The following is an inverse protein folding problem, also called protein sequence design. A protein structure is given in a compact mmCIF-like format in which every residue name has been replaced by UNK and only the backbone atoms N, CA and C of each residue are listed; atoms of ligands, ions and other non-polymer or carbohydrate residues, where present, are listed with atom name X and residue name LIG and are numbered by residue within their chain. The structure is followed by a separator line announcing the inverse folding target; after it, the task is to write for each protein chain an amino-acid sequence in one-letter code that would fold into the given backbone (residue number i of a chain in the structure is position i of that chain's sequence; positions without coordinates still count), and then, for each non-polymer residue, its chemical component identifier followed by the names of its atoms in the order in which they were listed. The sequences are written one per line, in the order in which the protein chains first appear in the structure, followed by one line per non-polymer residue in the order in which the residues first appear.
data_IF_420486255788
#
_entry.id   IF_420486255788
#
_cell.length_a   1.000
_cell.length_b   1.000
_cell.length_c   1.000
_cell.angle_alpha   90.00
_cell.angle_beta   90.00
_cell.angle_gamma   90.00
#
_symmetry.space_group_name_H-M   'P 1'
#
loop_
_entity.id
_entity.type
_entity.pdbx_description
1 polymer ?
#
# COMPACT_ATOMS: atom_id res chain seq x y z
N UNK A 1 -22.46 -27.55 33.64
CA UNK A 1 -21.13 -27.18 32.77
C UNK A 1 -19.99 -27.99 32.88
N UNK A 2 -19.23 -27.91 33.90
CA UNK A 2 -18.47 -29.35 34.09
C UNK A 2 -18.34 -30.09 33.99
N UNK A 3 -19.65 -31.22 34.34
CA UNK A 3 -19.30 -32.46 33.91
C UNK A 3 -19.70 -32.60 32.31
N UNK A 4 -20.21 -31.77 31.16
CA UNK A 4 -19.76 -31.75 30.20
C UNK A 4 -18.11 -31.62 29.59
N UNK A 5 -17.36 -30.86 30.44
CA UNK A 5 -16.57 -30.38 30.08
C UNK A 5 -15.48 -31.71 30.38
N UNK A 6 -15.62 -32.52 31.64
CA UNK A 6 -15.25 -33.69 32.22
C UNK A 6 -15.10 -34.86 31.03
N UNK A 7 -16.87 -35.28 30.42
CA UNK A 7 -16.64 -36.22 29.69
C UNK A 7 -15.64 -35.66 28.43
N UNK A 8 -15.97 -34.96 27.85
CA UNK A 8 -15.16 -34.52 26.99
C UNK A 8 -13.57 -34.35 26.92
N UNK A 9 -12.78 -34.24 28.27
CA UNK A 9 -11.97 -34.59 28.07
C UNK A 9 -11.47 -35.91 28.12
N UNK A 10 -11.91 -36.68 29.12
CA UNK A 10 -12.13 -38.35 29.28
C UNK A 10 -12.16 -38.96 27.68
N UNK A 11 -13.21 -38.75 26.80
CA UNK A 11 -13.44 -38.86 25.78
C UNK A 11 -11.98 -38.95 25.06
N UNK A 12 -11.59 -37.22 24.77
CA UNK A 12 -10.37 -37.20 24.83
C UNK A 12 -9.35 -37.93 24.72
N UNK A 13 -9.17 -38.51 25.81
CA UNK A 13 -7.71 -39.07 26.58
C UNK A 13 -8.00 -40.53 26.18
N UNK A 14 -9.47 -41.10 26.41
CA UNK A 14 -9.66 -42.54 25.68
C UNK A 14 -9.46 -42.55 23.74
N UNK A 15 -9.75 -41.61 22.99
CA UNK A 15 -9.18 -41.48 21.65
C UNK A 15 -7.92 -41.25 21.59
N UNK A 16 -6.85 -40.83 22.43
CA UNK A 16 -5.94 -40.55 22.41
C UNK A 16 -5.05 -42.26 22.41
N UNK A 17 -5.52 -43.09 23.23
CA UNK A 17 -4.85 -44.28 23.60
C UNK A 17 -5.56 -45.06 22.75
N UNK A 18 -6.70 -44.91 21.56
CA UNK A 18 -6.96 -45.60 20.63
C UNK A 18 -8.10 -46.84 21.23
N UNK A 19 -8.61 -46.16 22.66
CA UNK A 19 -9.53 -47.43 23.23
C UNK A 19 -11.05 -46.74 22.63
N UNK A 20 -11.08 -45.65 21.82
CA UNK A 20 -12.72 -45.22 21.31
C UNK A 20 -13.14 -46.06 20.07
N UNK A 21 -14.25 -46.31 20.05
CA UNK A 21 -15.07 -46.75 18.80
C UNK A 21 -14.51 -46.06 17.51
N UNK A 22 -13.90 -46.64 16.37
CA UNK A 22 -13.86 -45.74 14.94
C UNK A 22 -14.82 -44.71 14.35
N UNK A 23 -16.14 -45.11 14.49
CA UNK A 23 -17.60 -44.35 14.24
C UNK A 23 -17.45 -43.07 15.42
N UNK A 24 -16.95 -42.79 16.88
CA UNK A 24 -16.97 -41.86 17.45
C UNK A 24 -15.76 -40.88 16.86
N UNK A 25 -14.78 -41.15 16.91
CA UNK A 25 -13.44 -40.96 16.69
C UNK A 25 -13.63 -40.31 14.68
N UNK A 26 -14.39 -41.14 14.22
CA UNK A 26 -14.72 -40.29 12.55
C UNK A 26 -15.42 -39.12 12.66
N UNK A 27 -17.00 -39.56 13.48
CA UNK A 27 -17.69 -38.43 13.37
C UNK A 27 -18.32 -37.36 14.27
N UNK A 28 -17.19 -37.73 15.64
CA UNK A 28 -17.24 -36.61 16.34
C UNK A 28 -15.84 -35.62 16.49
N UNK A 29 -14.81 -36.66 16.56
CA UNK A 29 -13.48 -35.94 16.22
C UNK A 29 -12.91 -35.52 15.31
N UNK A 30 -13.52 -36.52 14.58
CA UNK A 30 -13.13 -35.98 12.93
C UNK A 30 -14.02 -34.35 12.02
N UNK A 31 -14.92 -34.54 12.90
CA UNK A 31 -16.00 -32.97 12.56
C UNK A 31 -15.55 -31.77 12.88
N UNK A 32 -15.19 -32.47 14.22
CA UNK A 32 -14.94 -31.43 14.75
C UNK A 32 -13.47 -30.81 14.82
N UNK A 33 -12.42 -32.02 14.10
CA UNK A 33 -11.02 -31.15 13.52
C UNK A 33 -11.19 -30.69 12.11
N UNK A 34 -11.99 -30.98 11.46
CA UNK A 34 -12.29 -30.51 9.98
C UNK A 34 -12.66 -28.56 10.72
N UNK A 35 -13.92 -28.84 11.57
CA UNK A 35 -14.49 -27.45 11.56
C UNK A 35 -13.52 -26.42 12.59
N UNK A 36 -12.08 -27.08 13.64
CA UNK A 36 -11.72 -26.02 13.89
C UNK A 36 -10.28 -26.25 12.70
N UNK A 37 -9.99 -26.67 12.47
CA UNK A 37 -9.08 -26.22 11.01
C UNK A 37 -9.60 -25.48 9.47
N UNK A 38 -10.86 -25.44 9.74
CA UNK A 38 -11.57 -24.46 8.59
C UNK A 38 -11.61 -22.98 9.26
N UNK A 39 -11.81 -22.79 10.55
CA UNK A 39 -11.59 -21.74 11.86
C UNK A 39 -9.97 -21.21 11.59
N UNK A 40 -9.35 -22.00 11.97
CA UNK A 40 -8.13 -21.36 11.97
C UNK A 40 -7.20 -21.15 11.01
N UNK A 41 -7.42 -21.88 9.78
CA UNK A 41 -7.33 -21.76 8.24
C UNK A 41 -8.11 -19.94 7.72
N UNK A 42 -9.18 -19.94 7.75
CA UNK A 42 -9.40 -18.22 8.15
C UNK A 42 -8.85 -17.60 8.78
N UNK A 43 -8.61 -17.69 10.13
CA UNK A 43 -8.07 -16.58 10.95
C UNK A 43 -6.59 -16.42 10.76
N UNK A 44 -5.98 -17.60 10.10
CA UNK A 44 -4.37 -17.26 9.69
C UNK A 44 -4.70 -16.08 8.50
N UNK A 45 -5.13 -16.92 7.50
CA UNK A 45 -5.27 -16.00 6.13
C UNK A 45 -5.91 -14.50 6.47
N UNK A 46 -7.11 -14.50 7.35
CA UNK A 46 -7.38 -12.89 8.21
C UNK A 46 -6.25 -11.86 8.68
N UNK A 47 -5.17 -12.68 9.34
CA UNK A 47 -4.90 -12.12 10.14
C UNK A 47 -3.66 -11.74 9.08
N UNK A 48 -2.86 -12.60 8.43
CA UNK A 48 -1.71 -12.81 7.59
C UNK A 48 -1.85 -11.29 6.27
N UNK A 49 -2.75 -11.50 5.50
CA UNK A 49 -3.29 -10.27 5.00
C UNK A 49 -3.80 -9.25 5.65
N UNK A 50 -4.40 -8.93 7.20
CA UNK A 50 -4.33 -7.87 7.75
C UNK A 50 -3.20 -7.10 8.82
N UNK A 51 -2.46 -7.93 8.99
CA UNK A 51 -0.93 -7.25 9.53
C UNK A 51 0.10 -7.37 8.96
N UNK A 52 0.05 -8.00 7.75
CA UNK A 52 1.08 -7.49 6.82
C UNK A 52 0.93 -6.69 6.14
N UNK A 53 -0.11 -7.10 5.70
CA UNK A 53 -0.67 -6.23 4.59
C UNK A 53 -0.73 -4.77 5.01
N UNK A 54 -1.22 -4.42 5.73
CA UNK A 54 -0.58 -2.90 6.95
C UNK A 54 0.29 -2.61 7.22
N UNK A 55 1.03 -3.26 7.52
CA UNK A 55 2.91 -3.08 8.05
C UNK A 55 3.53 -2.71 6.54
N UNK A 56 3.75 -3.26 5.85
CA UNK A 56 4.03 -2.98 4.69
C UNK A 56 3.51 -1.54 3.92
N UNK A 57 2.34 -1.36 3.73
CA UNK A 57 1.46 -0.17 3.15
C UNK A 57 2.07 0.63 4.21
N UNK A 58 2.18 0.86 5.37
CA UNK A 58 2.95 2.04 6.57
C UNK A 58 4.18 2.27 5.88
N UNK A 59 5.15 1.18 5.71
CA UNK A 59 6.50 1.54 5.08
C UNK A 59 6.18 2.10 3.93
N UNK A 60 5.69 2.09 2.97
CA UNK A 60 5.68 2.17 1.99
C UNK A 60 4.99 3.92 1.77
N UNK A 61 4.01 4.09 2.51
CA UNK A 61 3.34 5.51 2.69
C UNK A 61 4.32 6.40 3.57
N UNK A 62 5.36 5.66 4.34
CA UNK A 62 6.46 6.61 4.98
C UNK A 62 7.71 6.98 4.16
N UNK A 63 8.24 6.05 3.16
CA UNK A 63 8.97 6.13 2.16
C UNK A 63 8.41 6.83 1.06
N UNK A 64 7.33 7.36 0.64
CA UNK A 64 6.88 8.03 -0.43
C UNK A 64 6.52 9.72 0.33
N UNK A 65 6.42 9.87 1.55
CA UNK A 65 6.48 11.22 2.15
C UNK A 65 7.96 11.53 2.23
N UNK A 66 8.57 10.38 2.56
CA UNK A 66 10.41 10.77 2.33
C UNK A 66 10.44 11.38 1.44
N UNK A 67 10.46 10.93 0.29
CA UNK A 67 10.48 11.22 -1.07
C UNK A 67 10.17 12.51 -2.04
N UNK A 68 8.60 12.85 -1.16
CA UNK A 68 8.28 14.10 -1.47
C UNK A 68 9.00 14.92 -1.02
N UNK A 69 9.48 14.78 0.64
CA UNK A 69 9.99 15.76 1.01
C UNK A 69 11.49 16.01 1.14
N UNK A 70 12.02 15.00 0.52
CA UNK A 70 13.41 15.22 -0.27
C UNK A 70 13.21 15.81 -1.62
N UNK A 71 12.43 15.37 -2.37
CA UNK A 71 12.43 16.76 -3.48
C UNK A 71 11.88 17.66 -3.34
N UNK A 72 10.70 18.19 -2.06
CA UNK A 72 11.08 19.84 -1.86
C UNK A 72 12.03 20.28 -1.38
N UNK A 73 13.07 19.46 -0.68
CA UNK A 73 14.27 20.20 0.48
C UNK A 73 15.35 20.28 -0.99
N UNK A 74 15.68 19.33 -2.02
CA UNK A 74 16.42 19.07 -2.92
C UNK A 74 16.04 19.91 -4.30
N UNK A 75 14.91 20.48 -4.47
CA UNK A 75 13.99 21.52 -5.48
C UNK A 75 15.29 22.79 -5.27
N UNK A 76 15.77 22.59 -6.78
CA UNK A 76 16.32 24.20 -6.91
C UNK A 76 15.70 25.07 -6.59
N UNK A 77 16.44 26.08 -5.39
CA UNK A 77 15.87 27.48 -5.33
C UNK A 77 15.69 28.23 -6.15
N UNK A 78 14.61 28.96 -6.82
CA UNK A 78 14.71 29.62 -7.75
C UNK A 78 15.52 30.99 -7.44
N UNK A 79 16.42 31.37 -8.67
CA UNK A 79 17.43 32.14 -8.43
C UNK A 79 16.99 33.85 -8.10
N UNK A 80 16.96 34.09 -6.69
CA UNK A 80 16.64 35.90 -6.80
C UNK A 80 17.15 36.93 -8.00
N UNK A 81 16.66 37.00 -8.97
CA UNK A 81 16.92 37.74 -9.93
C UNK A 81 16.59 38.92 -10.10
N UNK A 82 17.55 39.90 -10.22
CA UNK A 82 17.28 41.25 -10.13
C UNK A 82 16.22 41.63 -11.48
N UNK A 83 15.78 42.87 -10.77
CA UNK A 83 15.00 44.03 -11.46
C UNK A 83 15.42 43.54 -12.81
N UNK A 84 16.48 44.12 -13.45
CA UNK A 84 17.23 44.17 -14.58
C UNK A 84 17.07 42.60 -15.43
N UNK A 85 17.52 41.80 -14.70
CA UNK A 85 17.34 40.59 -15.51
C UNK A 85 16.49 39.87 -15.93
N UNK A 86 15.82 40.15 -14.91
CA UNK A 86 14.00 39.74 -15.15
C UNK A 86 13.71 40.30 -16.26
N UNK A 87 14.11 41.64 -16.94
CA UNK A 87 13.47 42.06 -17.93
C UNK A 87 13.85 41.58 -19.26
N UNK A 88 15.39 41.82 -18.89
CA UNK A 88 15.92 40.14 -20.44
C UNK A 88 15.54 39.05 -20.30
N UNK A 89 14.79 38.36 -19.70
CA UNK A 89 14.05 37.38 -19.62
C UNK A 89 12.90 37.01 -20.26
N UNK A 90 12.21 38.14 -20.24
CA UNK A 90 11.01 38.74 -20.06
C UNK A 90 10.84 38.92 -22.33
N UNK A 91 12.12 39.51 -22.02
CA UNK A 91 12.02 39.77 -23.91
C UNK A 91 12.70 38.69 -24.53
N UNK A 92 14.12 37.79 -24.02
CA UNK A 92 14.44 36.52 -24.41
C UNK A 92 13.29 35.79 -24.66
N UNK A 93 12.21 34.91 -23.67
CA UNK A 93 11.00 34.66 -23.79
C UNK A 93 10.07 34.97 -24.92
N UNK A 94 9.67 36.52 -25.09
CA UNK A 94 9.24 37.01 -26.40
C UNK A 94 9.07 36.65 -27.32
N UNK A 95 10.64 36.99 -27.46
CA UNK A 95 11.49 36.39 -29.16
C UNK A 95 10.96 34.63 -29.47
N UNK A 96 11.26 34.19 -28.47
CA UNK A 96 11.33 32.63 -28.22
C UNK A 96 9.64 32.03 -28.64
N UNK A 97 8.72 32.44 -27.95
CA UNK A 97 7.61 32.54 -28.15
C UNK A 97 6.54 31.63 -29.63
N UNK A 98 6.82 32.50 -30.10
CA UNK A 98 6.55 32.07 -31.67
C UNK A 98 7.16 31.11 -31.95
N UNK A 99 7.84 31.10 -31.87
CA UNK A 99 9.42 29.60 -32.61
C UNK A 99 8.84 28.19 -32.05
N UNK A 100 8.91 28.68 -30.20
CA UNK A 100 7.82 27.92 -29.90
C UNK A 100 6.81 27.21 -29.56
N UNK A 101 5.67 27.68 -29.90
CA UNK A 101 4.80 27.33 -30.50
C UNK A 101 4.65 26.72 -31.86
N UNK A 102 5.22 27.13 -32.62
CA UNK A 102 4.86 26.35 -34.02
C UNK A 102 5.63 24.91 -33.57
N UNK A 103 7.17 24.83 -32.78
CA UNK A 103 7.45 23.45 -32.06
C UNK A 103 6.73 22.49 -31.50
N UNK A 104 5.98 23.21 -30.95
CA UNK A 104 4.66 22.53 -29.91
C UNK A 104 3.57 22.12 -31.22
N UNK A 105 3.28 22.77 -31.85
CA UNK A 105 1.86 22.90 -32.97
C UNK A 105 2.34 21.85 -34.08
N UNK A 106 4.00 22.13 -34.12
CA UNK A 106 4.48 20.16 -35.10
C UNK A 106 5.17 19.14 -34.25
N UNK A 107 4.41 19.26 -33.10
CA UNK A 107 4.71 17.63 -32.32
C UNK A 107 6.08 17.35 -31.96
N UNK A 108 7.16 18.77 -31.98
CA UNK A 108 8.66 18.46 -31.99
C UNK A 108 9.19 18.48 -30.41
N UNK A 109 8.27 19.34 -29.81
CA UNK A 109 7.97 19.51 -28.18
C UNK A 109 6.54 19.15 -27.38
N UNK A 110 6.45 18.36 -26.32
CA UNK A 110 5.74 18.08 -25.55
C UNK A 110 4.73 19.64 -25.30
N UNK A 111 3.62 19.70 -25.18
CA UNK A 111 2.60 20.68 -24.85
C UNK A 111 2.48 20.92 -23.28
N UNK A 112 3.02 19.80 -22.17
CA UNK A 112 3.18 19.19 -21.08
C UNK A 112 4.49 18.97 -20.66
N UNK A 113 5.10 20.54 -21.01
CA UNK A 113 6.03 20.77 -20.13
C UNK A 113 5.79 20.69 -18.38
N UNK A 114 5.78 19.89 -17.77
CA UNK A 114 5.27 19.22 -16.46
C UNK A 114 6.49 19.59 -15.70
N UNK A 115 7.07 20.36 -14.43
CA UNK A 115 7.77 20.50 -13.75
C UNK A 115 8.01 18.61 -13.60
N UNK A 116 9.19 17.85 -13.77
CA UNK A 116 9.66 16.58 -13.25
C UNK A 116 9.16 16.34 -11.92
N UNK A 117 9.45 17.04 -10.68
CA UNK A 117 9.43 17.05 -9.88
C UNK A 117 7.92 17.27 -9.11
N UNK A 118 7.22 18.28 -9.84
CA UNK A 118 5.70 18.03 -9.59
C UNK A 118 5.29 16.80 -9.82
N UNK A 119 5.59 16.21 -11.33
CA UNK A 119 4.75 14.82 -11.70
C UNK A 119 4.62 13.72 -10.47
N UNK A 120 6.60 14.20 -9.95
CA UNK A 120 6.65 12.99 -9.26
C UNK A 120 5.52 13.24 -7.89
N UNK A 121 5.67 14.68 -7.19
CA UNK A 121 4.95 14.35 -5.92
C UNK A 121 3.45 14.09 -6.12
N UNK A 122 3.35 14.19 -8.10
CA UNK A 122 1.44 14.06 -7.85
C UNK A 122 1.45 12.38 -8.01
N UNK A 123 2.63 11.64 -8.38
CA UNK A 123 2.42 10.27 -8.26
C UNK A 123 2.89 9.80 -6.85
N UNK A 124 3.78 10.46 -6.27
CA UNK A 124 3.93 9.93 -4.84
C UNK A 124 2.38 9.93 -4.17
N UNK A 125 2.02 11.11 -4.10
CA UNK A 125 0.40 11.27 -3.71
C UNK A 125 -0.48 10.46 -3.99
N UNK A 126 -0.72 10.28 -4.80
CA UNK A 126 -1.22 8.84 -5.28
C UNK A 126 -1.13 7.84 -4.77
N UNK A 127 0.14 7.40 -5.18
CA UNK A 127 0.26 6.20 -4.12
C UNK A 127 0.15 5.82 -2.91
N UNK A 128 0.27 7.45 -1.82
CA UNK A 128 0.18 7.39 -0.71
C UNK A 128 -1.45 7.31 -0.51
N UNK A 129 -2.25 7.95 -0.88
CA UNK A 129 -3.50 7.49 -0.97
C UNK A 129 -3.85 6.37 -1.39
N UNK A 130 -3.83 5.67 -2.10
CA UNK A 130 -3.90 4.44 -2.39
C UNK A 130 -3.71 3.45 -1.45
N UNK A 131 -2.62 3.59 -0.82
CA UNK A 131 -2.52 2.43 0.52
C UNK A 131 -2.75 2.95 1.81
N UNK A 132 -3.64 4.35 1.92
CA UNK A 132 -4.10 4.68 3.20
C UNK A 132 -5.67 4.20 2.96
N UNK A 133 -6.22 4.12 1.51
CA UNK A 133 -7.44 3.67 1.29
C UNK A 133 -7.36 2.32 1.46
N UNK A 134 -6.05 1.23 1.55
CA UNK A 134 -6.14 -0.11 1.82
C UNK A 134 -5.90 -0.22 3.21
N UNK A 135 -5.58 0.79 4.01
CA UNK A 135 -5.40 0.69 5.72
C UNK A 135 -6.76 0.95 6.11
N UNK A 136 -7.71 2.06 6.15
CA UNK A 136 -8.55 2.23 6.41
C UNK A 136 -9.66 1.10 5.65
N UNK A 137 -9.75 0.16 4.80
CA UNK A 137 -11.10 -0.53 4.27
C UNK A 137 -10.93 -2.15 4.32
#
# INVERSE_FOLDING_TARGET
MTDIFNKIETSFRASLRGEESTDKLIYVWGIISYVLAFLLNKLIKTVHVYFFGTTISAVLICYFAWHIYALKKCSPKKPKLTKEEKQKLREEKRKEFGKKLMRKLLLQESFTKWDPIFISIVIDAFCIAQFIDYIIR
#
